data_IF_158941975713
#
_entry.id   IF_158941975713
#
_cell.length_a   1.000
_cell.length_b   1.000
_cell.length_c   1.000
_cell.angle_alpha   90.00
_cell.angle_beta   90.00
_cell.angle_gamma   90.00
#
_symmetry.space_group_name_H-M   'P 1'
#
loop_
_entity.id
_entity.type
_entity.pdbx_description
1 polymer ?
#
# COMPACT_ATOMS: atom_id res chain seq x y z
N UNK A 1 -9.48 49.99 13.03
CA UNK A 1 -7.49 49.84 13.41
C UNK A 1 -7.14 49.57 14.35
N UNK A 2 -8.28 48.97 15.84
CA UNK A 2 -7.34 48.12 16.85
C UNK A 2 -8.35 47.39 17.74
N UNK A 3 -8.99 46.48 17.24
CA UNK A 3 -9.59 45.10 17.47
C UNK A 3 -9.14 43.67 16.87
N UNK A 4 -8.05 44.11 16.21
CA UNK A 4 -7.17 42.72 15.64
C UNK A 4 -6.04 42.53 16.33
N UNK A 5 -5.18 43.37 17.76
CA UNK A 5 -4.64 43.19 18.75
C UNK A 5 -5.20 42.35 20.05
N UNK A 6 -5.64 41.71 19.68
CA UNK A 6 -5.91 41.12 21.21
C UNK A 6 -6.24 39.32 21.67
N UNK A 7 -5.87 39.00 20.22
CA UNK A 7 -5.74 37.42 20.47
C UNK A 7 -4.70 36.94 20.11
N UNK A 8 -3.77 38.17 20.28
CA UNK A 8 -2.18 37.31 19.79
C UNK A 8 -1.90 37.06 21.21
N UNK A 9 -2.49 36.81 22.33
CA UNK A 9 -1.63 36.43 23.84
C UNK A 9 -2.16 35.04 24.84
N UNK A 10 -3.38 34.68 24.12
CA UNK A 10 -3.59 33.47 24.72
C UNK A 10 -3.36 32.48 24.26
N UNK A 11 -2.82 31.50 24.39
CA UNK A 11 -2.15 30.46 24.38
C UNK A 11 -3.00 28.91 23.91
N UNK A 12 -3.83 29.43 22.66
CA UNK A 12 -4.82 29.12 21.63
C UNK A 12 -4.11 27.84 21.10
N UNK A 13 -2.63 27.99 20.96
CA UNK A 13 -1.94 27.03 19.81
C UNK A 13 -1.27 25.88 20.45
N UNK A 14 -1.84 25.05 21.26
CA UNK A 14 -1.57 24.21 21.99
C UNK A 14 -2.87 23.50 21.87
N UNK A 15 -4.29 23.51 21.78
CA UNK A 15 -5.20 23.03 21.40
C UNK A 15 -5.76 21.73 19.78
N UNK A 16 -4.72 22.04 19.01
CA UNK A 16 -4.38 21.51 17.77
C UNK A 16 -6.06 21.67 16.98
N UNK A 17 -6.89 22.55 17.07
CA UNK A 17 -7.86 22.93 16.81
C UNK A 17 -7.66 23.88 15.59
N UNK A 18 -7.51 23.08 14.74
CA UNK A 18 -7.90 23.63 12.90
C UNK A 18 -8.58 24.60 12.84
N UNK A 19 -8.10 26.08 12.97
CA UNK A 19 -9.22 27.43 12.99
C UNK A 19 -9.39 27.64 11.47
N UNK A 20 -9.06 26.57 10.31
CA UNK A 20 -9.38 26.51 9.12
C UNK A 20 -10.64 25.86 9.17
N UNK A 21 -10.73 24.66 9.83
CA UNK A 21 -11.85 23.12 9.66
C UNK A 21 -12.92 23.95 10.23
N UNK A 22 -13.27 25.13 11.17
CA UNK A 22 -13.89 26.07 12.68
C UNK A 22 -14.48 26.96 11.31
N UNK A 23 -13.82 27.61 10.53
CA UNK A 23 -14.34 28.75 9.70
C UNK A 23 -14.76 28.02 8.68
N UNK A 24 -14.30 26.57 7.79
CA UNK A 24 -14.99 26.34 7.16
C UNK A 24 -16.60 25.73 7.30
N UNK A 25 -17.11 25.75 8.68
CA UNK A 25 -18.38 25.07 8.81
C UNK A 25 -19.31 26.25 9.14
N UNK A 26 -18.94 27.43 9.03
CA UNK A 26 -19.23 28.87 9.15
C UNK A 26 -19.26 29.68 8.14
N UNK A 27 -19.09 29.19 6.50
CA UNK A 27 -19.09 29.71 5.79
C UNK A 27 -19.82 28.95 4.73
N UNK A 28 -20.96 30.32 4.33
CA UNK A 28 -22.07 29.35 3.41
C UNK A 28 -21.29 28.83 2.17
N UNK A 29 -21.26 27.56 1.75
CA UNK A 29 -20.92 26.63 0.87
C UNK A 29 -20.78 27.53 -0.66
N UNK A 30 -19.89 28.03 -1.32
CA UNK A 30 -20.14 28.71 -2.43
C UNK A 30 -20.85 27.87 -3.58
N UNK A 31 -22.08 28.12 -4.05
CA UNK A 31 -22.74 27.44 -4.93
C UNK A 31 -21.93 27.73 -6.02
N UNK A 32 -21.00 26.73 -6.42
CA UNK A 32 -20.65 27.19 -8.13
C UNK A 32 -21.88 26.67 -9.20
N UNK A 33 -21.89 27.68 -10.12
CA UNK A 33 -23.42 27.10 -11.07
C UNK A 33 -22.20 27.08 -12.16
N UNK A 34 -22.56 25.61 -12.47
CA UNK A 34 -22.22 24.99 -13.70
C UNK A 34 -22.94 24.58 -15.25
N UNK A 35 -22.53 24.91 -15.90
CA UNK A 35 -23.98 24.44 -17.37
C UNK A 35 -23.03 23.32 -17.69
N UNK A 36 -23.50 21.78 -17.45
CA UNK A 36 -23.77 20.74 -18.24
C UNK A 36 -24.76 20.37 -19.33
N UNK A 37 -24.47 19.41 -19.94
CA UNK A 37 -25.44 18.29 -21.00
C UNK A 37 -26.62 17.65 -19.70
N UNK A 38 -27.30 17.59 -19.98
CA UNK A 38 -28.75 16.90 -19.03
C UNK A 38 -27.97 15.80 -18.56
N UNK A 39 -27.50 14.54 -19.49
CA UNK A 39 -26.86 13.47 -19.24
C UNK A 39 -26.08 13.81 -18.04
N UNK A 40 -24.79 14.58 -18.16
CA UNK A 40 -23.99 14.89 -16.92
C UNK A 40 -24.44 15.76 -15.56
N UNK A 41 -25.76 16.39 -15.84
CA UNK A 41 -26.39 16.94 -14.84
C UNK A 41 -27.08 16.24 -14.02
N UNK A 42 -27.49 14.95 -14.59
CA UNK A 42 -28.46 14.00 -14.01
C UNK A 42 -26.98 13.07 -13.15
N UNK A 43 -26.49 12.28 -13.31
CA UNK A 43 -25.01 11.67 -12.71
C UNK A 43 -24.60 12.59 -11.55
N UNK A 44 -24.47 13.57 -11.54
CA UNK A 44 -24.27 14.96 -10.69
C UNK A 44 -25.00 15.16 -9.30
N UNK A 45 -26.36 15.57 -9.90
CA UNK A 45 -27.39 15.62 -8.75
C UNK A 45 -28.05 13.96 -8.38
N UNK A 46 -27.58 13.09 -9.37
CA UNK A 46 -27.75 11.74 -8.10
C UNK A 46 -27.01 11.64 -7.15
N UNK A 47 -25.76 11.63 -7.52
CA UNK A 47 -24.55 11.51 -6.45
C UNK A 47 -24.95 12.65 -5.53
N UNK A 48 -25.40 13.80 -5.85
CA UNK A 48 -25.38 14.76 -4.54
C UNK A 48 -27.05 14.46 -3.83
N UNK A 49 -28.01 13.75 -4.49
CA UNK A 49 -29.16 13.71 -3.46
C UNK A 49 -28.33 12.09 -3.06
N UNK A 50 -27.70 10.97 -3.64
CA UNK A 50 -27.63 10.35 -2.79
C UNK A 50 -26.46 10.41 -1.63
N UNK A 51 -25.76 11.46 -1.61
CA UNK A 51 -25.01 11.69 -0.35
C UNK A 51 -25.62 12.42 0.58
N UNK A 52 -26.85 13.22 0.42
CA UNK A 52 -27.89 13.37 1.59
C UNK A 52 -28.18 12.13 2.33
N UNK A 53 -28.69 11.32 1.65
CA UNK A 53 -29.68 9.85 2.87
C UNK A 53 -28.11 9.15 3.64
N UNK A 54 -27.65 9.94 3.30
CA UNK A 54 -25.96 9.02 4.05
C UNK A 54 -25.78 9.83 5.43
N UNK A 55 -25.95 9.51 6.38
CA UNK A 55 -25.61 10.18 8.26
C UNK A 55 -24.28 9.62 8.38
N UNK A 56 -23.71 10.41 7.88
CA UNK A 56 -21.98 10.38 8.12
C UNK A 56 -21.42 10.46 9.79
N UNK A 57 -22.23 10.67 10.30
CA UNK A 57 -22.03 10.49 11.66
C UNK A 57 -22.43 8.91 11.85
N UNK A 58 -23.64 8.21 11.93
CA UNK A 58 -23.87 7.16 11.76
C UNK A 58 -22.08 6.19 10.73
N UNK A 59 -21.80 6.37 9.94
CA UNK A 59 -20.65 5.67 9.20
C UNK A 59 -19.53 5.87 10.32
N UNK A 60 -19.31 7.30 10.38
CA UNK A 60 -17.89 6.87 11.41
C UNK A 60 -17.92 6.50 12.92
N UNK A 61 -19.25 6.70 12.84
CA UNK A 61 -19.44 5.67 14.69
C UNK A 61 -19.43 4.03 13.91
N UNK A 62 -20.08 3.23 13.16
CA UNK A 62 -20.01 2.10 12.67
C UNK A 62 -18.37 1.83 12.51
N UNK A 63 -17.73 2.81 11.35
CA UNK A 63 -16.12 2.59 11.23
C UNK A 63 -15.21 2.16 12.49
N UNK A 64 -15.07 3.17 13.48
CA UNK A 64 -14.39 3.41 14.73
C UNK A 64 -15.09 2.16 15.45
N UNK A 65 -16.16 1.25 15.66
CA UNK A 65 -16.82 0.16 16.00
C UNK A 65 -15.47 -0.93 15.65
N UNK A 66 -16.19 -0.76 14.09
CA UNK A 66 -15.13 -2.05 13.27
C UNK A 66 -13.87 -2.34 13.28
N UNK A 67 -13.27 -0.89 13.43
CA UNK A 67 -11.61 -0.56 13.72
C UNK A 67 -11.33 -1.43 15.50
N UNK A 68 -11.96 -0.96 16.04
CA UNK A 68 -11.80 -1.12 17.20
C UNK A 68 -11.84 -2.71 17.65
N UNK A 69 -12.98 -3.52 17.45
CA UNK A 69 -13.33 -5.09 17.42
C UNK A 69 -12.93 -5.83 15.81
N UNK A 70 -12.59 -5.56 15.08
CA UNK A 70 -12.45 -6.17 13.87
C UNK A 70 -11.57 -5.60 12.70
N UNK A 71 -10.29 -4.72 13.54
CA UNK A 71 -9.27 -4.06 12.65
C UNK A 71 -8.18 -4.98 12.44
N UNK A 72 -7.50 -5.02 11.38
CA UNK A 72 -5.96 -5.40 11.62
C UNK A 72 -5.46 -4.60 10.75
N UNK A 73 -3.55 -4.44 11.72
CA UNK A 73 -2.94 -3.41 11.39
C UNK A 73 -1.25 -4.58 11.07
N UNK A 74 -1.18 -4.02 9.69
CA UNK A 74 0.24 -4.43 9.23
C UNK A 74 1.19 -3.27 9.19
N UNK A 75 2.18 -3.84 10.06
CA UNK A 75 3.54 -3.54 10.42
C UNK A 75 4.35 -3.86 9.43
N UNK A 76 5.00 -3.03 8.58
CA UNK A 76 6.60 -3.72 7.67
C UNK A 76 7.34 -3.13 8.13
N UNK A 77 8.61 -3.78 7.28
CA UNK A 77 9.87 -3.55 7.74
C UNK A 77 10.16 -3.59 9.39
N UNK A 78 9.62 -4.32 10.54
CA UNK A 78 9.63 -3.94 11.40
C UNK A 78 11.70 -4.43 12.10
N UNK A 79 12.03 -5.12 11.50
CA UNK A 79 13.57 -5.28 11.16
C UNK A 79 14.41 -4.20 11.20
N UNK A 80 14.15 -3.20 10.57
CA UNK A 80 14.94 -1.64 10.47
C UNK A 80 14.53 -0.95 11.59
N UNK A 81 13.64 -1.20 12.89
CA UNK A 81 13.85 -0.79 14.21
C UNK A 81 14.43 -1.68 14.94
N UNK A 82 14.66 -2.82 14.75
CA UNK A 82 15.96 -3.98 15.46
C UNK A 82 16.79 -3.51 16.04
N UNK A 83 17.50 -3.68 16.72
CA UNK A 83 19.01 -2.89 17.29
C UNK A 83 19.85 -3.84 17.69
N UNK A 84 20.70 -4.53 17.45
CA UNK A 84 22.07 -5.29 17.66
C UNK A 84 22.82 -4.89 18.85
N UNK A 85 23.15 -3.59 18.96
CA UNK A 85 23.91 -2.91 20.19
C UNK A 85 23.28 -1.88 20.67
N UNK A 86 23.09 -1.64 22.14
CA UNK A 86 22.94 0.16 22.57
C UNK A 86 24.05 1.04 22.80
N UNK A 87 24.99 0.78 21.79
CA UNK A 87 25.93 1.97 21.83
C UNK A 87 26.40 3.01 20.57
N UNK A 88 25.01 3.09 20.19
CA UNK A 88 24.91 3.66 18.56
C UNK A 88 24.48 5.19 18.89
N UNK A 89 23.94 6.15 18.33
CA UNK A 89 23.24 7.40 18.92
C UNK A 89 22.12 7.02 17.43
N UNK A 90 22.29 6.21 16.79
CA UNK A 90 21.16 5.63 15.52
C UNK A 90 20.59 4.49 16.36
N UNK A 91 20.83 3.42 17.25
CA UNK A 91 20.51 2.64 17.67
C UNK A 91 19.21 3.04 19.11
N UNK A 92 19.67 4.37 19.75
CA UNK A 92 19.05 4.90 20.59
C UNK A 92 17.66 5.60 20.03
N UNK A 93 17.40 5.59 18.35
CA UNK A 93 16.49 6.31 18.18
C UNK A 93 15.81 5.08 17.47
N UNK A 94 16.51 3.67 17.27
CA UNK A 94 15.82 2.52 16.76
C UNK A 94 15.12 2.45 18.00
N UNK A 95 15.55 2.02 19.25
CA UNK A 95 14.67 1.71 20.43
C UNK A 95 13.67 3.15 20.44
N UNK A 96 13.96 4.20 20.83
CA UNK A 96 12.85 5.24 20.88
C UNK A 96 11.70 4.95 20.06
N UNK A 97 11.90 4.71 18.70
CA UNK A 97 10.70 3.92 17.70
C UNK A 97 9.76 2.67 18.66
N UNK A 98 10.33 1.23 18.37
CA UNK A 98 9.75 0.49 19.35
C UNK A 98 8.61 0.72 20.80
N UNK A 99 9.51 1.77 21.49
CA UNK A 99 8.82 2.11 22.53
C UNK A 99 7.85 3.20 22.14
N UNK A 100 7.53 4.02 21.21
CA UNK A 100 6.63 5.13 20.71
C UNK A 100 5.37 3.92 20.09
N UNK A 101 5.57 2.56 19.80
CA UNK A 101 4.60 2.06 18.57
C UNK A 101 4.32 0.94 19.62
N UNK A 102 4.65 0.82 20.99
CA UNK A 102 5.02 -0.23 22.11
C UNK A 102 3.10 0.29 22.76
N UNK A 103 2.99 1.38 23.15
CA UNK A 103 1.72 1.23 23.80
C UNK A 103 0.42 0.98 23.12
N UNK A 104 0.82 1.45 21.63
CA UNK A 104 -0.11 1.00 20.61
C UNK A 104 -0.57 -0.28 20.09
N UNK A 105 0.25 -1.19 20.20
CA UNK A 105 0.36 -2.51 20.22
C UNK A 105 -0.96 -3.38 21.48
N UNK A 106 0.28 -2.38 22.78
CA UNK A 106 0.01 -3.00 24.27
C UNK A 106 -2.07 -2.51 23.98
N UNK A 107 -2.13 -1.73 23.55
CA UNK A 107 -3.86 -1.46 23.83
C UNK A 107 -4.00 0.27 24.80
N UNK A 108 -4.17 1.27 23.70
CA UNK A 108 -4.07 2.41 23.79
C UNK A 108 -5.54 3.22 23.27
N UNK A 109 -5.55 4.58 23.64
CA UNK A 109 -6.64 5.02 22.99
C UNK A 109 -5.86 6.17 21.76
N UNK A 110 -6.36 6.34 20.56
CA UNK A 110 -5.45 6.48 19.73
C UNK A 110 -6.24 8.14 19.16
N UNK A 111 -5.95 9.35 19.21
CA UNK A 111 -6.88 10.16 18.41
C UNK A 111 -7.00 10.00 17.26
N UNK A 112 -7.93 9.87 16.05
CA UNK A 112 -7.88 10.51 14.70
C UNK A 112 -8.88 11.59 14.87
N UNK A 113 -8.68 11.73 13.17
CA UNK A 113 -10.08 12.84 12.87
C UNK A 113 -11.16 12.29 12.93
N UNK A 114 -11.61 11.85 12.89
CA UNK A 114 -12.54 11.09 13.26
C UNK A 114 -13.48 10.70 14.78
N UNK A 115 -12.56 11.06 15.50
CA UNK A 115 -12.67 10.50 17.27
C UNK A 115 -11.68 9.82 17.74
N UNK A 116 -11.61 9.49 18.75
CA UNK A 116 -11.03 8.24 19.38
C UNK A 116 -11.30 7.05 18.89
N UNK A 117 -9.98 6.25 18.66
CA UNK A 117 -10.29 4.73 18.72
C UNK A 117 -9.49 3.94 19.66
N UNK A 118 -9.88 3.08 20.31
CA UNK A 118 -9.07 1.97 21.42
C UNK A 118 -8.48 0.69 20.45
N UNK A 119 -6.93 0.42 20.70
CA UNK A 119 -6.27 0.01 19.97
C UNK A 119 -6.30 -1.96 20.51
N UNK A 120 -6.99 -2.34 21.39
CA UNK A 120 -6.98 -3.05 22.54
C UNK A 120 -7.38 -4.45 22.02
N UNK A 121 -8.08 -4.96 21.06
CA UNK A 121 -8.96 -5.61 19.90
C UNK A 121 -8.39 -5.56 18.86
N UNK A 122 -7.85 -4.70 18.25
CA UNK A 122 -7.17 -4.68 16.78
C UNK A 122 -6.17 -6.05 16.57
N UNK A 123 -5.93 -6.80 15.70
CA UNK A 123 -4.87 -7.83 15.45
C UNK A 123 -3.45 -6.81 14.48
N UNK A 124 -2.36 -6.64 15.28
CA UNK A 124 -1.53 -6.26 14.67
C UNK A 124 -0.69 -7.48 14.22
N UNK A 125 0.02 -7.38 12.81
CA UNK A 125 0.96 -8.29 12.01
C UNK A 125 2.44 -7.64 11.71
N UNK A 126 3.25 -7.96 12.27
CA UNK A 126 4.68 -7.48 11.65
C UNK A 126 5.10 -8.27 10.89
N UNK A 127 5.56 -7.88 10.00
CA UNK A 127 6.82 -8.48 8.87
C UNK A 127 8.00 -7.55 8.49
N UNK A 128 9.10 -8.61 8.31
CA UNK A 128 10.07 -8.20 8.51
C UNK A 128 10.92 -9.48 7.55
N UNK A 129 12.28 -8.87 6.80
CA UNK A 129 13.19 -9.88 6.26
C UNK A 129 14.04 -10.09 7.09
N UNK A 130 14.77 -9.41 8.31
CA UNK A 130 15.14 -9.91 9.57
C UNK A 130 16.88 -10.60 8.98
N UNK A 131 17.18 -10.15 7.86
CA UNK A 131 18.41 -10.47 7.18
C UNK A 131 19.66 -10.19 8.00
N UNK A 132 19.52 -9.05 8.52
CA UNK A 132 20.66 -8.15 9.34
C UNK A 132 20.53 -8.33 10.72
N UNK A 133 19.36 -8.20 11.50
CA UNK A 133 18.74 -8.32 13.11
C UNK A 133 18.04 -9.58 12.84
N UNK A 134 17.59 -10.05 14.31
CA UNK A 134 16.39 -11.46 14.40
C UNK A 134 15.45 -10.52 15.47
N UNK A 135 14.46 -11.39 15.23
CA UNK A 135 13.37 -10.98 16.13
C UNK A 135 13.71 -10.53 17.76
N UNK A 136 14.88 -11.43 18.05
CA UNK A 136 15.07 -11.50 19.25
C UNK A 136 15.96 -10.04 19.44
N UNK A 137 16.35 -9.33 18.60
CA UNK A 137 16.81 -7.50 18.75
C UNK A 137 16.29 -6.61 18.87
N UNK A 138 14.74 -7.07 18.92
CA UNK A 138 13.73 -6.09 19.39
C UNK A 138 13.15 -6.32 20.48
N UNK A 139 13.01 -5.35 21.12
CA UNK A 139 12.75 -4.78 23.02
C UNK A 139 12.01 -5.80 23.70
N UNK A 140 12.14 -6.25 24.43
CA UNK A 140 11.52 -7.98 25.41
C UNK A 140 9.79 -7.57 25.28
N UNK A 141 9.56 -6.33 25.73
CA UNK A 141 8.45 -5.90 25.46
C UNK A 141 7.57 -5.83 24.17
N UNK A 142 8.25 -5.63 23.40
CA UNK A 142 7.14 -5.41 22.34
C UNK A 142 7.78 -7.09 21.23
N UNK A 143 8.33 -8.14 21.56
CA UNK A 143 8.69 -9.59 21.58
C UNK A 143 7.47 -10.75 22.35
N UNK A 144 7.13 -9.80 23.40
CA UNK A 144 5.95 -10.21 23.80
C UNK A 144 4.55 -10.21 23.57
N UNK A 145 4.31 -9.01 22.72
CA UNK A 145 3.26 -8.71 21.92
C UNK A 145 2.95 -9.12 20.52
N UNK A 146 4.13 -10.14 19.93
CA UNK A 146 4.36 -10.85 18.76
C UNK A 146 5.01 -11.91 19.01
N UNK A 147 4.04 -13.18 19.83
CA UNK A 147 4.54 -14.43 20.71
C UNK A 147 4.07 -15.41 19.28
N UNK A 148 3.58 -15.17 18.51
CA UNK A 148 3.64 -15.98 16.93
C UNK A 148 4.15 -15.59 16.16
N UNK A 149 5.29 -16.25 15.72
CA UNK A 149 6.52 -16.22 14.95
C UNK A 149 6.38 -17.20 13.59
N UNK A 150 5.96 -16.57 12.26
CA UNK A 150 5.75 -17.42 10.91
C UNK A 150 6.95 -17.21 10.12
N UNK A 151 7.79 -18.37 9.74
CA UNK A 151 8.51 -17.80 9.20
C UNK A 151 7.82 -18.40 7.82
N UNK A 152 8.05 -17.36 6.79
CA UNK A 152 7.92 -17.97 4.85
C UNK A 152 8.77 -18.98 4.13
N UNK A 153 8.34 -19.56 3.37
CA UNK A 153 9.41 -20.30 2.54
C UNK A 153 9.78 -20.08 1.40
N UNK A 154 10.73 -19.68 0.87
CA UNK A 154 11.69 -19.35 -0.47
C UNK A 154 10.06 -19.84 -1.63
N UNK A 155 9.92 -19.36 -2.37
CA UNK A 155 9.24 -19.35 -3.46
C UNK A 155 9.58 -20.63 -4.39
N UNK A 156 9.28 -21.36 -4.75
CA UNK A 156 9.50 -22.13 -5.84
C UNK A 156 9.08 -22.02 -7.09
N UNK A 157 9.52 -22.36 -8.10
CA UNK A 157 9.59 -22.25 -9.76
C UNK A 157 7.57 -22.29 -10.07
N UNK A 158 7.07 -23.47 -9.38
CA UNK A 158 5.91 -23.68 -9.42
C UNK A 158 4.74 -22.42 -8.82
N UNK A 159 5.44 -21.82 -7.92
CA UNK A 159 4.57 -21.00 -6.96
C UNK A 159 5.06 -19.38 -8.20
N UNK A 160 5.84 -19.48 -8.46
CA UNK A 160 6.03 -18.49 -9.87
C UNK A 160 5.19 -18.47 -10.70
N UNK A 161 4.98 -19.63 -11.09
CA UNK A 161 3.95 -19.69 -12.35
C UNK A 161 2.50 -19.56 -11.78
N UNK A 162 2.32 -19.96 -10.62
CA UNK A 162 0.94 -19.44 -9.71
C UNK A 162 1.10 -18.38 -9.60
N UNK A 163 1.58 -17.28 -9.62
CA UNK A 163 1.42 -15.82 -9.38
C UNK A 163 1.93 -15.20 -10.77
N UNK A 164 2.10 -15.23 -11.67
CA UNK A 164 2.03 -15.30 -13.33
C UNK A 164 0.46 -15.17 -13.86
N UNK A 165 -0.23 -16.21 -13.26
CA UNK A 165 -1.43 -16.97 -13.81
C UNK A 165 -2.90 -17.01 -13.27
N UNK A 166 -2.85 -17.47 -12.06
CA UNK A 166 -3.91 -17.87 -11.12
C UNK A 166 -4.60 -16.84 -10.79
N UNK A 167 -4.01 -15.23 -9.90
CA UNK A 167 -4.79 -14.01 -9.25
C UNK A 167 -5.42 -13.26 -10.19
N UNK A 168 -6.53 -12.82 -10.02
CA UNK A 168 -7.53 -11.97 -11.00
C UNK A 168 -6.59 -10.81 -11.55
N UNK A 169 -5.85 -10.15 -10.78
CA UNK A 169 -4.89 -9.29 -11.51
C UNK A 169 -2.93 -9.73 -11.29
N UNK A 170 -3.50 -10.97 -12.22
CA UNK A 170 -1.92 -12.04 -12.22
C UNK A 170 -1.36 -10.89 -13.19
N UNK A 171 0.04 -10.37 -13.18
CA UNK A 171 0.97 -9.78 -13.83
C UNK A 171 0.45 -9.62 -15.47
N UNK A 172 0.69 -10.94 -15.84
CA UNK A 172 0.77 -11.35 -17.47
C UNK A 172 -0.90 -10.84 -17.54
N UNK A 173 -1.88 -10.98 -16.94
CA UNK A 173 -2.93 -10.25 -17.49
C UNK A 173 -2.94 -9.25 -17.34
N UNK A 174 -2.52 -8.04 -16.36
CA UNK A 174 -2.10 -6.77 -16.59
C UNK A 174 -0.97 -6.06 -17.81
N UNK A 175 -0.48 -6.96 -17.99
CA UNK A 175 0.18 -6.52 -19.17
C UNK A 175 -0.29 -6.95 -20.38
N UNK A 176 -1.00 -8.01 -20.27
CA UNK A 176 -2.02 -8.16 -21.80
C UNK A 176 -2.94 -6.97 -21.63
N UNK A 177 -3.45 -6.44 -20.99
CA UNK A 177 -4.23 -5.34 -20.62
C UNK A 177 -3.75 -4.08 -20.84
N UNK A 178 -2.70 -3.82 -20.58
CA UNK A 178 -1.87 -2.33 -21.36
C UNK A 178 -2.04 -2.09 -22.36
N UNK A 179 -1.43 -3.53 -22.92
CA UNK A 179 -1.17 -3.55 -24.44
C UNK A 179 -2.17 -3.64 -25.31
N UNK A 180 -2.89 -4.02 -24.69
CA UNK A 180 -4.55 -3.81 -25.99
C UNK A 180 -4.91 -2.58 -25.69
N UNK A 181 -4.51 -1.72 -25.12
CA UNK A 181 -4.84 -0.07 -25.14
C UNK A 181 -4.37 0.47 -26.34
N UNK A 182 -3.09 -0.35 -26.58
CA UNK A 182 -2.44 0.30 -27.93
C UNK A 182 -2.81 -0.51 -28.95
N UNK A 183 -4.07 -1.45 -29.01
CA UNK A 183 -4.06 -2.19 -29.79
C UNK A 183 -3.11 -3.56 -30.39
N UNK A 184 -2.39 -3.72 -29.67
CA UNK A 184 -1.67 -4.60 -29.60
C UNK A 184 -2.35 -6.28 -28.84
N UNK A 185 -2.58 -7.45 -29.12
CA UNK A 185 -3.43 -8.71 -28.29
C UNK A 185 -1.56 -9.08 -28.35
N UNK A 186 -1.16 -9.45 -27.14
CA UNK A 186 -0.11 -10.30 -26.40
C UNK A 186 -0.73 -11.59 -25.85
N UNK A 187 -0.21 -12.88 -26.21
CA UNK A 187 -0.25 -13.86 -25.88
C UNK A 187 0.61 -14.77 -25.13
N UNK A 188 0.94 -15.12 -23.73
CA UNK A 188 2.31 -16.39 -22.99
C UNK A 188 1.98 -17.63 -24.02
N UNK A 189 2.54 -18.25 -24.30
CA UNK A 189 3.04 -19.77 -24.34
C UNK A 189 2.88 -19.96 -22.63
N UNK A 190 2.86 -21.25 -22.56
CA UNK A 190 3.10 -22.35 -21.80
C UNK A 190 4.43 -22.29 -21.31
N UNK A 191 5.12 -23.08 -22.20
CA UNK A 191 6.57 -22.66 -22.12
C UNK A 191 6.79 -21.53 -21.78
N UNK A 192 6.53 -20.39 -22.32
CA UNK A 192 7.32 -19.14 -21.83
C UNK A 192 6.69 -19.15 -20.48
N UNK A 193 5.86 -18.89 -19.68
CA UNK A 193 5.51 -18.27 -18.42
C UNK A 193 6.73 -19.32 -17.23
N UNK A 194 6.47 -20.98 -18.05
CA UNK A 194 7.42 -21.83 -17.68
C UNK A 194 9.14 -21.23 -17.16
N UNK A 195 9.69 -20.39 -18.32
CA UNK A 195 11.10 -20.13 -18.38
C UNK A 195 11.04 -18.72 -17.76
N UNK A 196 9.90 -17.35 -17.84
CA UNK A 196 10.10 -16.67 -16.87
C UNK A 196 10.33 -16.80 -15.82
N UNK A 197 9.46 -17.98 -15.21
CA UNK A 197 9.34 -18.37 -13.95
C UNK A 197 10.80 -19.11 -13.20
N UNK A 198 11.07 -19.71 -14.30
CA UNK A 198 12.42 -20.23 -14.02
C UNK A 198 13.79 -19.55 -13.96
N UNK A 199 13.57 -18.32 -15.07
CA UNK A 199 14.53 -17.15 -14.40
C UNK A 199 14.16 -16.54 -12.88
N UNK A 200 13.22 -16.27 -13.33
CA UNK A 200 12.78 -15.14 -11.60
C UNK A 200 13.75 -16.44 -10.55
N UNK A 201 13.37 -17.52 -10.53
CA UNK A 201 13.66 -18.48 -9.49
C UNK A 201 15.51 -18.62 -9.14
N UNK A 202 16.32 -18.56 -10.66
CA UNK A 202 17.40 -18.54 -10.64
C UNK A 202 18.06 -17.20 -10.15
N UNK A 203 17.76 -16.43 -10.71
CA UNK A 203 17.97 -14.70 -10.69
C UNK A 203 18.39 -14.44 -9.05
N UNK A 204 16.65 -15.04 -8.27
CA UNK A 204 16.48 -14.56 -6.72
C UNK A 204 17.77 -15.47 -5.67
N UNK A 205 18.09 -16.72 -6.58
CA UNK A 205 19.45 -17.64 -6.11
C UNK A 205 20.42 -17.57 -6.03
N UNK A 206 21.10 -16.74 -7.30
CA UNK A 206 22.11 -15.82 -7.72
C UNK A 206 22.48 -14.31 -6.82
N UNK A 207 21.52 -14.21 -6.64
CA UNK A 207 21.50 -12.45 -6.11
C UNK A 207 20.54 -11.98 -5.22
N UNK A 208 20.19 -11.06 -4.77
CA UNK A 208 19.28 -11.01 -3.67
C UNK A 208 18.26 -11.16 -3.77
N UNK A 209 17.31 -11.92 -2.92
CA UNK A 209 15.71 -12.92 -3.08
C UNK A 209 14.68 -11.64 -2.93
N UNK A 210 14.39 -11.02 -3.62
CA UNK A 210 13.55 -10.02 -3.41
C UNK A 210 11.95 -10.54 -3.54
N UNK A 211 12.09 -12.10 -3.48
CA UNK A 211 10.48 -12.68 -4.35
C UNK A 211 9.87 -12.79 -5.04
N UNK A 212 8.83 -12.29 -5.09
CA UNK A 212 7.69 -12.44 -6.25
C UNK A 212 7.83 -11.09 -7.29
N UNK A 213 8.50 -10.21 -6.41
CA UNK A 213 9.41 -8.74 -6.74
C UNK A 213 10.25 -8.95 -8.54
N UNK A 214 10.70 -9.76 -7.73
CA UNK A 214 11.59 -10.47 -9.31
C UNK A 214 10.56 -10.89 -10.81
N UNK A 215 9.24 -10.67 -11.11
CA UNK A 215 8.75 -11.26 -11.85
C UNK A 215 8.11 -9.56 -12.51
N UNK A 216 8.17 -8.79 -11.57
CA UNK A 216 8.26 -7.28 -12.27
C UNK A 216 8.97 -7.14 -13.12
N UNK A 217 10.37 -6.77 -12.60
CA UNK A 217 11.60 -6.52 -13.22
C UNK A 217 12.13 -7.11 -14.61
N UNK A 218 11.19 -8.81 -14.56
CA UNK A 218 11.86 -9.64 -15.62
C UNK A 218 11.04 -9.26 -16.69
N UNK A 219 9.73 -9.35 -16.21
CA UNK A 219 8.29 -8.46 -17.22
C UNK A 219 8.70 -7.45 -18.34
N UNK A 220 9.08 -6.50 -16.98
CA UNK A 220 9.00 -4.84 -17.45
C UNK A 220 10.24 -5.13 -18.48
N UNK A 221 11.22 -5.80 -18.51
CA UNK A 221 13.25 -6.37 -19.12
C UNK A 221 12.16 -6.57 -20.29
N UNK A 222 11.25 -7.72 -19.63
CA UNK A 222 10.85 -8.72 -21.49
C UNK A 222 10.27 -8.03 -22.64
N UNK A 223 9.20 -6.76 -22.15
CA UNK A 223 8.09 -6.38 -23.03
C UNK A 223 8.64 -4.94 -23.43
N UNK A 224 10.50 -4.13 -22.89
CA UNK A 224 10.48 -2.81 -22.61
C UNK A 224 10.18 -2.53 -24.23
N UNK A 225 11.32 -2.79 -25.14
CA UNK A 225 10.59 -2.60 -26.67
C UNK A 225 9.44 -2.67 -27.20
N UNK A 226 8.61 -3.97 -26.87
CA UNK A 226 7.60 -3.86 -27.47
C UNK A 226 6.56 -2.79 -26.89
N UNK A 227 6.84 -2.58 -25.51
CA UNK A 227 5.92 -1.45 -25.14
C UNK A 227 6.06 -0.05 -25.68
N UNK A 228 7.85 0.23 -25.57
CA UNK A 228 8.29 1.34 -27.08
C UNK A 228 7.66 1.40 -27.75
N UNK A 229 7.46 0.66 -29.02
CA UNK A 229 7.31 1.05 -30.08
C UNK A 229 5.71 0.37 -30.43
N UNK A 230 4.87 -0.31 -29.22
CA UNK A 230 3.88 -0.52 -29.52
C UNK A 230 2.97 0.81 -30.47
N UNK A 231 3.04 2.14 -29.84
CA UNK A 231 2.11 2.91 -30.87
C UNK A 231 2.70 3.10 -32.09
N UNK A 232 3.46 2.78 -32.51
CA UNK A 232 4.18 2.45 -33.99
C UNK A 232 4.03 1.45 -35.04
N UNK A 233 3.81 0.89 -34.21
CA UNK A 233 3.39 -1.11 -34.92
C UNK A 233 2.12 -1.16 -35.11
N UNK A 234 2.10 -1.54 -36.59
CA UNK A 234 0.94 -1.97 -37.23
C UNK A 234 0.61 -3.58 -36.52
N UNK A 235 1.37 -4.19 -35.00
CA UNK A 235 1.42 -5.64 -35.12
C UNK A 235 -0.43 -5.78 -34.02
N UNK A 236 -0.64 -6.65 -34.63
CA UNK A 236 -2.34 -6.92 -34.19
C UNK A 236 -2.24 -8.23 -32.93
N UNK A 237 -1.05 -9.11 -33.00
CA UNK A 237 -0.63 -9.91 -32.35
C UNK A 237 0.34 -10.41 -32.23
N UNK A 238 1.21 -10.49 -30.86
CA UNK A 238 2.35 -11.04 -30.83
C UNK A 238 2.18 -12.31 -29.45
N UNK A 239 2.91 -13.18 -29.87
CA UNK A 239 2.95 -14.34 -29.11
C UNK A 239 4.40 -14.77 -28.67
N UNK A 240 4.65 -14.60 -26.84
CA UNK A 240 5.79 -14.39 -26.40
C UNK A 240 6.03 -16.25 -26.13
N UNK A 241 7.31 -16.24 -27.00
CA UNK A 241 7.93 -17.76 -26.95
C UNK A 241 8.92 -18.09 -26.17
N UNK A 242 9.01 -19.34 -25.60
CA UNK A 242 10.49 -19.09 -24.67
C UNK A 242 11.83 -18.65 -25.39
N UNK A 243 12.42 -18.38 -26.90
CA UNK A 243 12.88 -17.99 -27.63
C UNK A 243 12.78 -16.45 -27.48
N UNK A 244 11.94 -16.16 -27.58
CA UNK A 244 11.94 -14.59 -27.41
C UNK A 244 12.80 -14.09 -25.93
N UNK A 245 12.13 -15.40 -24.63
CA UNK A 245 12.11 -14.80 -23.56
C UNK A 245 13.61 -14.75 -23.34
N UNK A 246 14.29 -16.09 -23.79
CA UNK A 246 16.34 -16.16 -24.01
C UNK A 246 16.64 -14.91 -25.03
N UNK A 247 16.29 -14.82 -25.96
CA UNK A 247 16.47 -13.19 -26.59
C UNK A 247 16.61 -11.79 -25.78
N UNK A 248 15.85 -11.75 -25.43
CA UNK A 248 15.48 -10.38 -24.31
C UNK A 248 15.98 -10.13 -23.27
N UNK A 249 16.39 -11.67 -22.46
CA UNK A 249 16.48 -11.75 -20.85
C UNK A 249 18.37 -11.94 -21.22
N UNK A 250 18.78 -12.90 -22.00
CA UNK A 250 20.40 -12.84 -21.77
C UNK A 250 21.15 -11.81 -22.55
#
# INVERSE_FOLDING_TARGET
NQKFNLLQGTGIDQMGINMQDLFSHLMPKKTKKRKLPVSEARKVLIQDEAAKLIDMDEVIQVAIKKTEETGIIFIDEIDKIASKNQQSSIDVSREGVQRDILPIVEGSTVMTKYGPVKTDHILFIAAGAFHIAKPSDLIPELQGRFPIRVELEKLSVENFVQILTEPDNALIKQYKALLATEGIEIEFSDEAIQKIASLAYQVNQDTDNIGARRLHTILEKLLEDLSFEAPDINLEKVVITPEYVEQKLN
#
